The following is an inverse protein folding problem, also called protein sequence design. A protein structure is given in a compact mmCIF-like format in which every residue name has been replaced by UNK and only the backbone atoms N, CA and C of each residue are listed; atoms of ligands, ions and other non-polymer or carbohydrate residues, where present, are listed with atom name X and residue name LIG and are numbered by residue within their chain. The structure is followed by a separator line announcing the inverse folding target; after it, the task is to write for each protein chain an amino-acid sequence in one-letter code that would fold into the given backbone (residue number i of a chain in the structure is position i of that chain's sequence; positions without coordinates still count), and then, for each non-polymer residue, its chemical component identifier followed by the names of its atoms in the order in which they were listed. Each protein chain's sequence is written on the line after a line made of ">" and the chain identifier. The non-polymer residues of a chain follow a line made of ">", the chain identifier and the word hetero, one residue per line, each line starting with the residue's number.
data_IF_194366470864
#
_entry.id   IF_194366470864
#
_cell.length_a   1.000
_cell.length_b   1.000
_cell.length_c   1.000
_cell.angle_alpha   90.00
_cell.angle_beta   90.00
_cell.angle_gamma   90.00
#
_symmetry.space_group_name_H-M   'P 1'
#
loop_
_entity.id
_entity.type
_entity.pdbx_description
1 polymer ?
#
# COMPACT_ATOMS: atom_id res chain seq x y z
N UNK A 1 -2.99 13.12 -20.54
CA UNK A 1 -1.69 13.11 -20.29
C UNK A 1 -2.06 11.79 -18.70
N UNK A 2 -1.40 11.04 -18.25
CA UNK A 2 -1.17 9.75 -17.70
C UNK A 2 -1.65 10.33 -16.20
N UNK A 3 -2.33 10.25 -15.62
CA UNK A 3 -3.31 10.50 -14.10
C UNK A 3 -3.44 8.99 -13.52
N UNK A 4 -2.14 8.59 -12.65
CA UNK A 4 -2.51 7.43 -12.31
C UNK A 4 -3.04 7.58 -10.75
N UNK A 5 -3.65 6.48 -10.27
CA UNK A 5 -3.94 6.65 -9.54
C UNK A 5 -3.46 5.16 -8.32
N UNK A 6 -2.90 5.72 -7.12
CA UNK A 6 -1.87 4.54 -6.35
C UNK A 6 -2.84 4.70 -4.98
N UNK A 7 -2.85 3.05 -4.96
CA UNK A 7 -3.45 2.67 -3.36
C UNK A 7 -2.34 2.12 -2.50
N UNK A 8 -2.23 2.72 -1.59
CA UNK A 8 -1.07 2.84 -0.40
C UNK A 8 -1.83 2.41 0.98
N UNK A 9 -0.58 1.87 1.42
CA UNK A 9 -1.62 1.97 3.09
C UNK A 9 -0.53 0.56 3.64
N UNK A 10 -0.35 0.88 4.89
CA UNK A 10 -0.22 -0.54 5.61
C UNK A 10 -0.48 -1.86 5.22
N UNK A 11 0.44 -2.90 5.21
CA UNK A 11 -0.26 -4.49 5.01
C UNK A 11 -1.60 -4.48 5.56
N UNK A 12 -2.72 -5.24 5.49
CA UNK A 12 -3.78 -5.95 5.80
C UNK A 12 -4.83 -4.26 5.98
N UNK A 13 -4.71 -3.19 5.63
CA UNK A 13 -5.20 -2.25 5.44
C UNK A 13 -6.73 -1.89 4.85
N UNK A 14 -6.50 -2.75 4.18
CA UNK A 14 -8.12 -2.79 3.16
C UNK A 14 -7.58 -2.09 1.74
N UNK A 15 -6.19 -2.25 1.51
CA UNK A 15 -5.90 -1.85 -0.09
C UNK A 15 -6.58 -2.82 -1.29
N UNK A 16 -6.76 -3.68 -0.90
CA UNK A 16 -6.92 -5.00 -2.17
C UNK A 16 -8.63 -4.77 -2.18
N UNK A 17 -9.72 -4.51 -1.40
CA UNK A 17 -10.95 -3.63 -0.68
C UNK A 17 -11.30 -2.94 -1.84
N UNK A 18 -10.18 -1.82 -1.63
CA UNK A 18 -10.40 -0.22 -1.58
C UNK A 18 -9.98 -0.69 -3.52
N UNK A 19 -9.51 -1.08 -3.99
CA UNK A 19 -8.66 -1.63 -5.31
C UNK A 19 -10.20 -2.44 -5.74
N UNK A 20 -10.69 -2.86 -5.66
CA UNK A 20 -11.76 -3.54 -5.89
C UNK A 20 -12.86 -2.76 -6.10
N UNK A 21 -13.16 -2.05 -5.13
CA UNK A 21 -14.41 -0.90 -5.17
C UNK A 21 -13.65 -0.33 -6.64
N UNK A 22 -12.88 0.61 -6.17
CA UNK A 22 -12.10 1.23 -7.62
C UNK A 22 -12.25 0.89 -9.15
N UNK A 23 -11.76 -0.47 -9.24
CA UNK A 23 -11.80 -0.93 -10.26
C UNK A 23 -13.25 -1.51 -11.13
N UNK A 24 -13.91 -1.17 -10.31
CA UNK A 24 -15.63 -0.85 -11.10
C UNK A 24 -15.57 0.21 -12.07
N UNK A 25 -15.07 1.04 -12.06
CA UNK A 25 -15.06 2.07 -12.95
C UNK A 25 -14.24 2.11 -13.91
N UNK A 26 -15.18 2.16 -15.13
CA UNK A 26 -14.77 2.02 -16.66
C UNK A 26 -13.22 3.21 -16.87
N UNK A 27 -13.18 4.22 -16.06
CA UNK A 27 -12.19 4.73 -16.26
C UNK A 27 -10.71 4.05 -15.85
N UNK A 28 -10.91 3.32 -14.57
CA UNK A 28 -9.41 1.65 -14.73
C UNK A 28 -9.46 0.76 -15.37
N UNK A 29 -10.62 0.74 -16.79
CA UNK A 29 -10.11 -0.42 -17.69
C UNK A 29 -11.40 -1.55 -17.23
N UNK A 30 -11.40 -2.49 -17.99
CA UNK A 30 -12.03 -3.89 -17.79
C UNK A 30 -11.08 -5.13 -18.29
N UNK A 31 -11.37 -5.38 -16.73
CA UNK A 31 -10.73 -6.20 -16.65
C UNK A 31 -10.31 -6.81 -14.78
N UNK A 32 -11.68 -6.66 -13.62
CA UNK A 32 -10.90 -7.61 -12.71
C UNK A 32 -10.69 -8.47 -13.01
N UNK A 33 -9.43 -8.98 -12.85
CA UNK A 33 -8.81 -10.75 -12.91
C UNK A 33 -10.08 -11.94 -12.40
N UNK A 34 -10.35 -12.99 -13.29
CA UNK A 34 -11.34 -14.34 -12.60
C UNK A 34 -10.57 -14.37 -11.26
N UNK A 35 -11.85 -14.54 -10.52
CA UNK A 35 -12.31 -14.24 -8.68
C UNK A 35 -11.02 -14.98 -8.35
N UNK A 36 -10.56 -16.00 -8.89
CA UNK A 36 -9.13 -17.20 -8.16
C UNK A 36 -7.82 -16.60 -8.15
N UNK A 37 -7.53 -15.21 -8.40
CA UNK A 37 -6.55 -15.06 -8.08
C UNK A 37 -5.78 -14.34 -6.83
N UNK A 38 -4.69 -14.32 -6.46
CA UNK A 38 -4.17 -14.24 -5.03
C UNK A 38 -3.69 -12.86 -4.95
N UNK A 39 -3.86 -12.25 -3.42
CA UNK A 39 -3.56 -10.69 -2.79
C UNK A 39 -2.53 -10.21 -3.34
N UNK A 40 -1.31 -10.72 -4.00
CA UNK A 40 -0.23 -10.24 -4.82
C UNK A 40 -0.78 -9.88 -6.12
N UNK A 41 -1.64 -10.30 -7.28
CA UNK A 41 -2.14 -10.02 -8.21
C UNK A 41 -2.11 -8.40 -8.62
N UNK A 42 -2.77 -8.27 -7.48
CA UNK A 42 -3.28 -6.66 -7.75
C UNK A 42 -2.16 -5.86 -7.49
N UNK A 43 -0.68 -6.71 -7.42
CA UNK A 43 0.50 -5.65 -6.99
C UNK A 43 1.29 -5.31 -7.94
N UNK A 44 0.88 -4.22 -8.76
CA UNK A 44 2.40 -3.84 -10.08
C UNK A 44 3.45 -3.82 -9.63
N UNK A 45 3.69 -3.67 -8.48
CA UNK A 45 4.84 -3.48 -7.84
C UNK A 45 6.01 -2.12 -8.66
N UNK A 46 5.44 -1.45 -9.00
CA UNK A 46 5.62 -0.33 -9.68
C UNK A 46 6.92 0.48 -8.35
N UNK A 47 7.10 0.44 -7.30
CA UNK A 47 8.29 1.02 -6.44
C UNK A 47 9.96 -0.06 -7.02
N UNK A 48 9.88 -1.20 -7.55
CA UNK A 48 10.81 -2.03 -7.90
C UNK A 48 11.37 -0.76 -9.24
N UNK A 49 10.63 -0.92 -10.16
CA UNK A 49 10.92 0.22 -11.52
C UNK A 49 11.31 1.65 -10.87
N UNK A 50 11.29 2.22 -10.01
CA UNK A 50 11.78 3.24 -9.11
C UNK A 50 12.97 2.84 -9.28
N UNK A 51 13.57 1.72 -8.78
CA UNK A 51 15.03 1.50 -9.18
C UNK A 51 15.63 1.39 -10.50
N UNK A 52 16.36 2.42 -10.87
CA UNK A 52 16.99 2.23 -12.65
C UNK A 52 18.12 0.88 -12.44
N UNK A 53 18.32 0.63 -11.39
CA UNK A 53 19.39 -0.44 -11.10
C UNK A 53 18.73 -1.78 -10.72
N UNK A 54 17.69 -2.15 -10.73
CA UNK A 54 16.98 -2.98 -10.54
C UNK A 54 17.05 -3.86 -11.70
N UNK A 55 17.75 -5.49 -11.45
CA UNK A 55 17.98 -6.36 -12.19
C UNK A 55 16.16 -6.63 -12.78
N UNK A 56 15.38 -5.85 -13.76
CA UNK A 56 14.65 -6.37 -14.91
C UNK A 56 14.26 -7.25 -15.26
N UNK A 57 15.16 -7.65 -15.86
CA UNK A 57 14.80 -9.23 -16.10
C UNK A 57 14.47 -10.08 -15.15
N UNK A 58 15.30 -10.41 -13.48
CA UNK A 58 15.00 -10.93 -12.57
C UNK A 58 13.31 -10.90 -11.62
N UNK A 59 12.98 -9.53 -11.88
CA UNK A 59 11.62 -9.19 -11.89
C UNK A 59 10.74 -9.36 -12.55
N UNK A 60 11.08 -9.20 -13.66
CA UNK A 60 10.25 -9.91 -14.95
C UNK A 60 9.68 -11.64 -14.58
N UNK A 61 11.16 -12.34 -14.48
CA UNK A 61 11.06 -13.45 -14.31
C UNK A 61 10.20 -14.05 -13.30
N UNK A 62 10.06 -13.18 -12.18
CA UNK A 62 8.85 -13.38 -10.80
C UNK A 62 7.79 -13.51 -11.56
N UNK A 63 7.40 -13.57 -12.94
CA UNK A 63 6.22 -14.16 -13.38
C UNK A 63 4.37 -13.87 -12.48
N UNK A 64 4.43 -12.00 -12.40
CA UNK A 64 3.79 -11.58 -12.23
C UNK A 64 2.59 -11.32 -13.16
N UNK A 65 1.23 -11.41 -12.68
CA UNK A 65 0.34 -11.38 -13.79
C UNK A 65 0.00 -10.36 -14.37
N UNK A 66 -0.06 -8.96 -13.63
CA UNK A 66 0.10 -7.50 -14.46
C UNK A 66 1.22 -7.31 -15.13
N UNK A 67 2.21 -8.09 -14.98
CA UNK A 67 3.47 -7.86 -16.39
C UNK A 67 3.30 -8.79 -17.03
N UNK A 68 2.57 -9.92 -17.16
CA UNK A 68 2.07 -10.15 -18.20
C UNK A 68 0.76 -10.12 -19.36
N UNK A 69 0.08 -8.84 -18.13
CA UNK A 69 -1.02 -8.34 -18.53
C UNK A 69 -0.39 -7.45 -19.70
N UNK A 70 0.49 -6.23 -18.94
CA UNK A 70 1.33 -5.26 -19.58
C UNK A 70 2.47 -5.27 -20.69
N UNK A 71 2.85 -6.56 -20.53
CA UNK A 71 4.57 -7.05 -20.86
C UNK A 71 4.02 -8.68 -21.22
N UNK A 72 3.37 -9.08 -22.25
CA UNK A 72 2.84 -10.38 -22.00
C UNK A 72 4.37 -11.37 -22.48
N UNK A 73 5.04 -10.94 -23.90
CA UNK A 73 6.62 -11.64 -23.44
C UNK A 73 7.80 -11.04 -24.02
N UNK A 74 8.36 -11.86 -24.04
CA UNK A 74 9.84 -11.99 -23.44
C UNK A 74 10.27 -10.29 -24.87
N UNK A 75 9.73 -10.55 -26.13
CA UNK A 75 10.09 -9.43 -27.10
C UNK A 75 9.55 -8.48 -26.44
N UNK A 76 8.50 -8.08 -26.26
CA UNK A 76 7.82 -6.98 -25.68
C UNK A 76 9.01 -7.01 -24.55
N UNK A 77 9.26 -7.22 -23.37
CA UNK A 77 9.96 -7.23 -22.51
C UNK A 77 11.16 -6.48 -22.90
N UNK A 78 11.76 -7.27 -24.38
CA UNK A 78 12.94 -6.49 -24.98
C UNK A 78 12.45 -5.35 -25.58
N UNK A 79 12.05 -4.79 -26.07
CA UNK A 79 11.51 -3.57 -26.34
C UNK A 79 11.31 -2.69 -25.18
N UNK A 80 10.24 -2.84 -24.45
CA UNK A 80 10.72 -2.31 -22.96
C UNK A 80 11.65 -1.30 -22.75
N UNK A 81 12.59 -2.55 -22.24
CA UNK A 81 14.18 -2.29 -21.68
C UNK A 81 15.27 -1.89 -22.50
N UNK A 82 14.36 -2.09 -24.13
CA UNK A 82 15.95 -1.40 -24.57
C UNK A 82 16.16 -0.11 -24.79
N UNK A 83 15.30 1.00 -24.49
CA UNK A 83 15.46 1.99 -24.33
C UNK A 83 16.42 2.17 -22.94
N UNK A 84 16.60 1.09 -22.07
CA UNK A 84 17.46 2.08 -21.32
C UNK A 84 18.77 0.85 -20.79
N UNK A 85 18.55 -0.07 -21.92
CA UNK A 85 20.05 -0.97 -22.73
C UNK A 85 20.93 0.26 -23.42
N UNK A 86 20.77 0.96 -23.77
CA UNK A 86 21.36 1.76 -24.92
C UNK A 86 21.72 3.74 -24.28
N UNK A 87 21.75 3.12 -22.78
CA UNK A 87 22.13 4.80 -22.29
C UNK A 87 23.88 5.24 -22.24
N UNK A 88 23.90 5.85 -22.33
CA UNK A 88 25.51 6.49 -22.43
C UNK A 88 26.46 6.03 -21.15
N UNK A 89 27.70 5.59 -21.41
CA UNK A 89 28.58 5.22 -20.16
C UNK A 89 28.29 5.66 -18.82
N UNK A 90 28.04 7.52 -19.37
CA UNK A 90 28.52 8.83 -18.13
C UNK A 90 27.09 8.25 -17.34
N UNK A 91 25.77 7.84 -18.22
CA UNK A 91 24.12 7.98 -17.78
C UNK A 91 23.89 6.63 -16.91
N UNK A 92 24.91 5.82 -17.30
CA UNK A 92 24.87 4.49 -16.13
C UNK A 92 25.72 4.57 -14.81
N UNK A 93 26.12 5.31 -15.50
CA UNK A 93 27.63 5.55 -13.86
C UNK A 93 27.15 6.41 -12.94
N UNK A 94 25.83 7.74 -13.28
CA UNK A 94 25.13 8.58 -12.89
C UNK A 94 24.03 7.70 -12.06
N UNK A 95 23.39 6.82 -12.73
CA UNK A 95 22.58 6.16 -12.27
C UNK A 95 22.64 5.40 -11.19
N UNK A 96 23.92 4.91 -11.51
CA UNK A 96 24.93 3.86 -10.19
C UNK A 96 24.88 5.15 -9.44
N UNK A 97 25.31 5.77 -9.64
CA UNK A 97 25.85 6.75 -8.18
C UNK A 97 24.83 7.41 -7.65
N UNK A 98 23.74 7.89 -8.10
CA UNK A 98 22.06 8.17 -7.06
C UNK A 98 21.73 7.18 -6.51
N UNK A 99 21.72 5.61 -7.16
CA UNK A 99 21.40 4.71 -6.32
C UNK A 99 22.22 4.36 -5.30
N UNK A 100 23.34 4.11 -5.55
CA UNK A 100 24.55 4.05 -4.09
C UNK A 100 24.43 4.96 -3.04
N UNK A 101 24.22 6.64 -3.87
CA UNK A 101 24.97 7.77 -2.30
C UNK A 101 23.07 8.18 -1.91
N UNK A 102 22.15 8.26 -2.60
CA UNK A 102 21.31 8.89 -2.81
C UNK A 102 19.58 7.92 -1.95
N UNK A 103 20.19 6.83 -2.91
CA UNK A 103 18.15 6.49 -2.75
C UNK A 103 18.43 4.98 -2.51
N UNK A 104 19.30 4.38 -1.71
CA UNK A 104 19.90 3.07 -1.02
C UNK A 104 21.02 3.36 0.25
N UNK A 105 21.28 4.81 0.41
CA UNK A 105 21.91 5.40 1.54
C UNK A 105 21.13 5.48 2.73
N UNK A 106 21.37 4.85 3.70
CA UNK A 106 20.76 4.99 4.83
C UNK A 106 21.43 7.02 5.44
N UNK A 107 20.37 7.57 5.85
CA UNK A 107 19.92 9.32 6.54
C UNK A 107 20.17 9.82 5.08
N UNK A 108 20.14 9.64 3.74
CA UNK A 108 20.11 10.86 2.94
C UNK A 108 19.00 11.21 3.00
N UNK A 109 18.81 12.66 2.65
CA UNK A 109 17.21 13.39 3.11
C UNK A 109 16.80 12.96 2.00
N UNK A 110 15.23 13.01 2.23
CA UNK A 110 14.29 13.39 1.51
C UNK A 110 13.89 14.35 0.01
N UNK A 111 14.70 15.64 0.58
CA UNK A 111 14.84 16.41 -0.57
C UNK A 111 15.98 16.04 -1.39
N UNK A 112 16.68 15.08 -0.88
CA UNK A 112 18.01 14.79 -1.88
C UNK A 112 17.27 13.61 -2.80
N UNK A 113 16.76 12.75 -2.28
CA UNK A 113 15.53 11.95 -2.87
C UNK A 113 15.08 12.19 -3.79
N UNK A 114 14.34 12.88 -3.76
CA UNK A 114 13.49 14.17 -4.41
C UNK A 114 14.16 14.55 -5.67
N UNK A 115 15.05 15.48 -5.34
CA UNK A 115 15.90 15.51 -6.60
C UNK A 115 16.71 14.72 -7.71
N UNK A 116 17.19 13.80 -6.53
CA UNK A 116 17.80 12.27 -7.85
C UNK A 116 16.74 12.07 -8.52
N UNK A 117 15.47 11.68 -7.83
CA UNK A 117 14.39 10.66 -8.53
C UNK A 117 13.84 11.71 -9.83
N UNK A 118 13.79 13.22 -10.13
CA UNK A 118 13.72 14.25 -11.00
C UNK A 118 15.09 14.03 -12.10
N UNK A 119 16.25 13.86 -11.51
CA UNK A 119 17.58 13.33 -12.48
C UNK A 119 17.40 12.38 -13.45
N UNK A 120 17.05 11.29 -12.18
CA UNK A 120 17.22 10.07 -12.82
C UNK A 120 16.39 9.37 -13.77
N UNK A 121 16.27 8.55 -14.42
CA UNK A 121 15.56 8.06 -15.62
C UNK A 121 14.36 7.06 -14.75
N UNK A 122 13.98 7.19 -13.77
CA UNK A 122 13.38 6.81 -12.87
C UNK A 122 11.75 7.24 -13.52
N UNK A 123 11.55 8.39 -13.38
CA UNK A 123 10.30 8.95 -14.45
C UNK A 123 10.09 8.13 -15.56
N UNK A 124 11.25 7.60 -16.34
CA UNK A 124 10.49 7.04 -18.00
C UNK A 124 10.44 5.48 -17.29
N UNK A 125 10.84 4.55 -16.48
CA UNK A 125 10.83 3.56 -16.16
C UNK A 125 9.19 3.44 -16.23
N UNK A 126 8.74 3.93 -14.89
CA UNK A 126 7.66 4.28 -13.96
C UNK A 126 6.68 4.89 -15.48
N UNK A 127 6.88 5.59 -16.04
CA UNK A 127 5.88 5.95 -16.81
C UNK A 127 5.76 5.25 -18.10
N UNK A 128 6.64 4.52 -18.29
CA UNK A 128 6.50 3.78 -19.81
C UNK A 128 5.52 2.61 -19.27
N UNK A 129 6.05 1.64 -18.13
CA UNK A 129 5.49 0.74 -17.30
C UNK A 129 3.98 1.12 -17.08
N UNK A 130 3.25 1.92 -16.57
CA UNK A 130 1.55 2.26 -16.72
C UNK A 130 1.71 3.05 -17.68
N UNK A 131 2.27 3.32 -18.91
CA UNK A 131 1.46 3.09 -20.16
C UNK A 131 1.26 2.23 -20.69
N UNK A 132 1.80 1.36 -20.85
CA UNK A 132 1.81 -0.48 -21.44
C UNK A 132 0.64 -0.65 -20.67
N UNK A 133 0.74 -0.77 -19.16
CA UNK A 133 -0.05 -1.25 -18.28
C UNK A 133 -1.68 -0.72 -18.49
N UNK A 134 -1.67 0.91 -18.66
CA UNK A 134 -2.94 1.19 -19.27
C UNK A 134 -3.51 0.98 -20.37
N UNK A 135 -3.00 0.92 -21.45
CA UNK A 135 -3.43 0.31 -23.01
C UNK A 135 -3.41 -1.15 -22.33
N UNK A 136 -2.90 -2.24 -21.89
CA UNK A 136 -3.63 -3.43 -21.63
C UNK A 136 -4.74 -3.76 -20.82
N UNK A 137 -5.40 -2.82 -20.35
CA UNK A 137 -6.64 -2.97 -19.26
C UNK A 137 -7.20 -2.02 -20.03
N UNK A 138 -7.27 -1.22 -21.36
CA UNK A 138 -7.96 -0.24 -22.09
C UNK A 138 -7.94 0.85 -20.91
N UNK A 139 -8.18 1.41 -19.65
CA UNK A 139 -8.34 2.22 -18.87
C UNK A 139 -7.21 3.83 -19.06
N UNK A 140 -8.24 4.58 -18.73
CA UNK A 140 -7.95 5.53 -18.64
C UNK A 140 -7.28 6.45 -17.56
N UNK A 141 -7.20 5.58 -17.04
CA UNK A 141 -6.16 6.07 -15.63
C UNK A 141 -5.60 4.48 -14.89
N UNK A 142 -4.95 4.79 -14.84
CA UNK A 142 -3.79 3.37 -14.33
C UNK A 142 -4.49 3.61 -12.78
N UNK A 143 -4.81 2.22 -12.25
CA UNK A 143 -5.31 2.10 -11.10
C UNK A 143 -4.04 1.05 -10.68
N UNK A 144 -2.72 1.45 -10.00
CA UNK A 144 -1.89 0.57 -8.89
C UNK A 144 -2.31 0.54 -7.63
N UNK A 145 -1.93 -0.56 -7.42
CA UNK A 145 -1.90 -1.10 -5.41
C UNK A 145 -0.79 -1.60 -5.17
N UNK A 146 -0.15 -1.22 -4.83
CA UNK A 146 1.37 -1.84 -3.72
C UNK A 146 1.21 -1.02 -2.73
N UNK A 147 0.99 -1.87 -1.38
CA UNK A 147 0.71 -1.03 -0.23
C UNK A 147 1.80 -0.11 -0.35
N UNK A 148 3.00 -0.65 0.41
CA UNK A 148 4.61 -0.31 0.43
C UNK A 148 5.02 1.51 -0.43
N UNK A 149 3.50 1.50 -1.14
CA UNK A 149 4.09 2.75 -2.05
C UNK A 149 3.97 4.08 -1.72
N UNK A 150 3.47 3.75 0.15
CA UNK A 150 3.63 4.75 0.91
C UNK A 150 5.18 5.31 1.51
N UNK A 151 6.29 4.59 1.35
CA UNK A 151 7.63 4.81 1.43
C UNK A 151 8.49 5.51 0.20
N UNK A 152 7.06 5.79 -0.80
CA UNK A 152 7.66 6.30 -1.82
C UNK A 152 7.06 7.55 -2.59
N UNK A 153 6.19 7.70 -1.79
CA UNK A 153 5.16 9.03 -1.92
C UNK A 153 5.73 10.12 -2.75
N UNK A 154 6.75 10.83 -2.28
CA UNK A 154 7.42 12.10 -2.22
C UNK A 154 8.11 11.56 -3.83
N UNK A 155 9.18 10.62 -3.69
CA UNK A 155 9.41 10.48 -5.02
C UNK A 155 8.47 9.95 -6.07
N UNK A 156 7.42 9.28 -6.22
CA UNK A 156 6.32 9.28 -6.98
C UNK A 156 5.68 10.31 -7.67
N UNK A 157 5.53 11.69 -6.25
CA UNK A 157 4.79 12.47 -6.66
C UNK A 157 5.55 13.22 -7.68
N UNK A 158 7.07 13.24 -7.52
CA UNK A 158 8.38 14.26 -8.23
C UNK A 158 8.14 13.45 -9.81
N UNK A 159 8.07 12.51 -10.10
CA UNK A 159 8.31 11.55 -11.30
C UNK A 159 7.25 11.75 -11.99
N UNK A 160 6.03 12.08 -10.82
CA UNK A 160 4.24 11.91 -12.06
C UNK A 160 3.49 12.86 -11.53
N UNK A 161 3.63 14.21 -11.84
CA UNK A 161 3.24 15.04 -11.13
C UNK A 161 1.61 15.32 -11.11
N UNK A 162 1.03 14.41 -12.03
CA UNK A 162 -0.65 14.11 -12.39
C UNK A 162 -0.87 13.04 -11.55
N UNK A 163 -0.59 12.64 -10.73
CA UNK A 163 -0.59 10.90 -9.64
C UNK A 163 -1.40 11.79 -8.47
N UNK A 164 -2.38 10.79 -7.91
CA UNK A 164 -3.51 10.47 -6.87
C UNK A 164 -2.58 9.75 -6.19
N UNK A 165 -2.63 9.72 -4.96
CA UNK A 165 -2.66 8.73 -3.59
C UNK A 165 -3.80 8.73 -2.82
N UNK A 166 -3.97 7.17 -2.90
CA UNK A 166 -5.57 7.41 -1.29
C UNK A 166 -4.01 5.99 -0.24
N UNK A 167 -4.34 6.94 0.68
CA UNK A 167 -4.04 5.65 1.75
C UNK A 167 -4.50 5.63 2.50
N UNK A 168 -5.25 4.32 2.96
CA UNK A 168 -6.07 3.72 3.10
C UNK A 168 -5.30 2.69 4.79
N UNK A 169 -5.58 3.49 5.87
CA UNK A 169 -5.64 3.33 7.57
C UNK A 169 -6.71 2.56 7.83
N UNK A 170 -6.15 1.44 9.02
CA UNK A 170 -6.91 0.66 9.60
C UNK A 170 -6.64 0.67 11.35
N UNK A 171 -7.21 0.11 12.28
CA UNK A 171 -7.25 -0.07 13.78
C UNK A 171 -5.98 -1.30 13.75
N UNK A 172 -4.85 -0.86 14.80
CA UNK A 172 -3.62 -1.92 14.38
C UNK A 172 -3.79 -2.88 15.08
N UNK A 173 -4.56 -2.87 16.29
CA UNK A 173 -4.92 -3.80 16.92
C UNK A 173 -5.92 -5.01 16.02
N UNK A 174 -6.84 -4.58 14.67
CA UNK A 174 -7.35 -5.39 13.48
C UNK A 174 -6.39 -5.87 12.42
N UNK A 175 -5.81 -4.60 12.27
CA UNK A 175 -4.48 -4.92 11.58
C UNK A 175 -3.47 -6.57 11.70
N UNK A 176 -3.29 -6.30 13.01
CA UNK A 176 -2.22 -7.70 13.46
C UNK A 176 -2.97 -8.66 14.10
N UNK A 177 -4.22 -8.69 14.19
CA UNK A 177 -5.02 -9.57 14.25
C UNK A 177 -5.47 -10.35 13.02
N UNK A 178 -5.46 -9.73 12.00
CA UNK A 178 -5.93 -9.54 10.64
C UNK A 178 -4.24 -10.52 10.18
N UNK A 179 -3.04 -10.41 10.19
CA UNK A 179 -1.64 -10.62 10.25
C UNK A 179 -1.63 -11.95 10.86
N UNK A 180 -1.98 -12.14 11.91
CA UNK A 180 -1.58 -13.38 12.77
C UNK A 180 -3.20 -14.22 12.36
N UNK A 181 -4.06 -13.86 12.06
CA UNK A 181 -5.31 -14.97 11.21
C UNK A 181 -4.46 -15.30 9.96
N UNK A 182 -4.27 -14.66 9.18
CA UNK A 182 -3.48 -14.83 7.67
C UNK A 182 -2.06 -15.68 8.08
N UNK A 183 -1.37 -15.50 9.02
CA UNK A 183 -0.05 -16.33 9.08
C UNK A 183 -0.72 -18.18 9.67
N UNK A 184 -2.23 -18.04 10.61
CA UNK A 184 -2.35 -19.12 10.58
C UNK A 184 -3.17 -20.30 9.14
N UNK A 185 -3.74 -19.74 8.70
CA UNK A 185 -4.02 -20.21 7.56
C UNK A 185 -3.35 -20.75 6.38
N UNK A 186 -2.24 -19.95 5.86
CA UNK A 186 -1.08 -20.13 5.34
C UNK A 186 -0.07 -21.81 5.70
N UNK A 187 -0.24 -21.81 7.32
CA UNK A 187 0.60 -22.71 8.08
C UNK A 187 -0.40 -23.97 7.60
N UNK A 188 -1.84 -24.05 7.89
CA UNK A 188 -2.80 -25.07 7.76
C UNK A 188 -2.88 -25.13 6.53
N UNK A 189 -2.80 -24.38 5.63
CA UNK A 189 -2.74 -25.06 3.76
C UNK A 189 -1.34 -25.72 3.01
N UNK A 190 -0.46 -25.30 3.98
CA UNK A 190 0.82 -25.40 3.61
C UNK A 190 2.03 -25.49 4.38
N UNK A 191 1.95 -26.67 5.14
CA UNK A 191 2.93 -26.57 6.20
C UNK A 191 4.35 -26.71 5.98
N UNK A 192 4.93 -26.83 5.15
CA UNK A 192 6.13 -26.72 4.75
C UNK A 192 6.73 -25.85 3.93
N UNK A 193 6.72 -24.50 4.24
CA UNK A 193 6.71 -22.75 3.43
C UNK A 193 8.38 -22.49 3.36
N UNK A 194 8.83 -21.86 2.58
CA UNK A 194 9.82 -21.23 2.72
C UNK A 194 10.38 -20.47 3.93
N UNK A 195 11.54 -20.18 4.53
CA UNK A 195 11.14 -19.04 5.73
C UNK A 195 11.12 -17.66 5.21
N UNK A 196 11.61 -17.06 4.12
CA UNK A 196 11.33 -16.34 3.42
C UNK A 196 10.24 -15.63 2.79
N UNK A 197 9.11 -16.41 2.27
CA UNK A 197 7.66 -16.50 2.22
C UNK A 197 6.45 -16.29 3.75
N UNK A 198 7.40 -17.10 5.04
CA UNK A 198 6.84 -16.76 6.29
C UNK A 198 6.97 -15.72 7.18
N UNK A 199 8.46 -15.01 6.44
CA UNK A 199 9.16 -14.10 7.78
C UNK A 199 8.30 -13.19 8.72
N UNK A 200 7.51 -12.47 7.86
CA UNK A 200 6.09 -11.58 7.94
C UNK A 200 5.27 -12.22 8.96
N UNK A 201 5.24 -13.56 9.26
CA UNK A 201 4.06 -14.56 10.19
C UNK A 201 4.71 -14.52 11.85
N UNK A 202 6.50 -14.07 11.99
CA UNK A 202 6.78 -14.18 13.03
C UNK A 202 6.93 -12.65 13.35
N UNK A 203 6.44 -11.90 12.84
CA UNK A 203 6.69 -9.93 13.30
C UNK A 203 5.94 -9.73 14.61
N UNK A 204 7.14 -9.84 15.27
CA UNK A 204 6.33 -9.12 16.83
C UNK A 204 5.68 -7.87 16.97
N UNK A 205 5.07 -7.56 18.12
CA UNK A 205 3.99 -6.83 18.31
C UNK A 205 4.72 -5.15 17.99
N UNK A 206 6.08 -5.24 18.61
CA UNK A 206 7.05 -4.02 18.55
C UNK A 206 7.36 -3.52 17.07
N UNK A 207 8.11 -4.84 16.17
CA UNK A 207 8.35 -4.57 14.58
C UNK A 207 6.65 -4.13 13.93
N UNK A 208 5.92 -4.80 14.25
CA UNK A 208 4.32 -4.05 13.84
C UNK A 208 4.16 -3.14 14.22
N UNK A 209 4.18 -2.75 15.36
CA UNK A 209 4.08 -1.51 15.87
C UNK A 209 4.54 -0.08 15.17
N UNK A 210 6.13 -0.62 15.11
CA UNK A 210 6.95 0.34 14.24
C UNK A 210 6.34 0.67 12.67
N UNK A 211 6.26 -0.27 12.10
CA UNK A 211 6.05 -0.37 10.46
C UNK A 211 4.85 0.45 10.14
N UNK A 212 3.55 0.00 11.03
CA UNK A 212 2.57 0.59 11.04
C UNK A 212 2.48 2.05 11.24
N UNK A 213 3.55 2.95 12.59
CA UNK A 213 3.56 3.98 12.64
C UNK A 213 4.11 4.90 11.71
N UNK A 214 5.27 3.86 11.25
CA UNK A 214 6.41 4.89 9.69
C UNK A 214 5.40 4.84 8.76
N UNK A 215 4.60 3.98 8.62
CA UNK A 215 3.37 3.83 7.35
C UNK A 215 2.82 5.38 7.69
N UNK A 216 1.91 4.90 8.84
CA UNK A 216 0.89 6.71 9.02
C UNK A 216 2.04 8.24 8.82
N UNK A 217 2.54 8.07 9.77
CA UNK A 217 3.51 9.57 9.60
C UNK A 217 4.30 9.50 8.05
N UNK A 218 4.89 8.48 7.37
CA UNK A 218 4.97 8.79 6.02
C UNK A 218 3.48 9.34 4.93
N UNK A 219 2.70 8.64 5.38
CA UNK A 219 1.42 9.25 4.69
C UNK A 219 1.20 10.94 5.33
N UNK A 220 1.06 11.09 6.38
CA UNK A 220 0.74 12.55 7.01
C UNK A 220 1.67 13.14 7.08
N UNK A 221 3.01 13.43 6.67
CA UNK A 221 3.70 14.21 6.52
C UNK A 221 3.70 14.38 4.68
N UNK A 222 3.09 13.72 4.16
CA UNK A 222 2.99 13.75 2.67
C UNK A 222 1.59 14.76 2.52
N UNK A 223 0.67 14.26 3.11
CA UNK A 223 -0.60 15.10 2.94
C UNK A 223 -0.61 16.27 3.72
N UNK A 224 0.34 16.73 4.88
CA UNK A 224 0.76 18.32 5.01
C UNK A 224 1.58 19.27 3.55
N UNK A 225 2.25 18.59 2.82
CA UNK A 225 2.77 19.03 2.04
C UNK A 225 2.28 19.17 0.86
N UNK A 226 1.18 18.16 0.32
CA UNK A 226 0.67 17.80 -1.26
C UNK A 226 -1.07 17.40 -0.99
N UNK A 227 -1.75 18.27 -0.03
CA UNK A 227 -2.68 17.61 0.67
C UNK A 227 -4.06 17.56 -1.07
N UNK A 228 -3.62 18.28 -1.92
CA UNK A 228 -4.43 17.89 -2.92
C UNK A 228 -3.78 16.60 -3.66
N UNK A 229 -2.99 15.99 -3.73
CA UNK A 229 -2.50 14.82 -3.82
C UNK A 229 -2.74 13.61 -3.20
N UNK A 230 -3.00 13.52 -2.16
CA UNK A 230 -3.03 12.46 -1.05
C UNK A 230 -4.12 12.36 0.07
N UNK A 231 -5.39 11.34 -0.52
CA UNK A 231 -6.68 11.27 0.10
C UNK A 231 -6.22 10.27 1.61
N UNK A 232 -6.43 10.03 3.17
CA UNK A 232 -6.57 9.44 3.63
C UNK A 232 -7.95 9.12 3.47
N UNK A 233 -8.32 7.84 4.33
CA UNK A 233 -9.21 7.26 4.23
C UNK A 233 -9.31 6.00 5.68
N UNK A 234 -10.16 6.00 6.57
CA UNK A 234 -10.34 5.08 7.25
C UNK A 234 -11.24 3.92 6.88
N UNK A 235 -9.92 3.01 7.28
CA UNK A 235 -11.08 1.44 6.75
C UNK A 235 -12.54 0.92 7.24
N UNK A 236 -12.29 1.61 8.54
CA UNK A 236 -14.03 1.45 9.11
C UNK A 236 -14.91 2.28 8.24
N UNK A 237 -14.50 3.47 7.94
CA UNK A 237 -15.44 4.61 7.32
C UNK A 237 -16.19 3.97 5.87
N UNK A 238 -14.96 3.27 5.32
CA UNK A 238 -14.83 2.32 3.86
C UNK A 238 -15.84 1.12 4.14
N UNK A 239 -15.95 0.49 5.20
CA UNK A 239 -16.32 -0.35 5.62
C UNK A 239 -18.28 -0.05 6.21
N UNK A 240 -18.20 0.51 7.02
CA UNK A 240 -19.60 1.40 8.20
C UNK A 240 -20.06 2.51 7.49
N UNK A 241 -19.61 3.73 7.18
CA UNK A 241 -20.13 4.75 6.39
C UNK A 241 -19.62 4.36 4.80
N UNK A 242 -20.06 3.31 4.38
CA UNK A 242 -19.44 2.93 2.93
C UNK A 242 -20.15 4.02 1.78
N UNK A 243 -21.25 4.85 1.68
CA UNK A 243 -21.57 5.48 0.78
C UNK A 243 -20.86 6.66 0.80
N UNK A 244 -21.02 7.33 2.02
CA UNK A 244 -20.63 9.18 2.36
C UNK A 244 -19.09 9.02 1.87
N UNK A 245 -18.30 7.24 1.99
CA UNK A 245 -16.62 7.51 1.92
C UNK A 245 -16.33 7.20 0.82
N UNK A 246 -17.77 6.45 0.08
CA UNK A 246 -17.04 6.29 -1.62
C UNK A 246 -17.47 7.48 -2.13
N UNK A 247 -18.49 8.35 -2.34
CA UNK A 247 -18.76 9.23 -2.48
C UNK A 247 -17.43 10.11 -2.58
N UNK A 248 -16.93 10.45 -1.54
CA UNK A 248 -15.51 10.81 -1.28
C UNK A 248 -14.34 10.62 -1.69
N UNK A 249 -14.32 9.55 -2.09
CA UNK A 249 -13.28 8.96 -2.86
C UNK A 249 -13.28 9.21 -4.24
N UNK A 250 -14.40 9.28 -4.82
CA UNK A 250 -15.06 9.05 -6.16
C UNK A 250 -14.93 10.82 -6.14
N UNK A 251 -15.25 11.58 -5.63
CA UNK A 251 -14.90 13.46 -5.58
C UNK A 251 -13.31 13.52 -5.82
N UNK A 252 -12.62 12.90 -4.54
CA UNK A 252 -11.37 13.41 -5.11
C UNK A 252 -10.55 12.80 -5.90
N UNK A 253 -11.06 11.68 -6.91
CA UNK A 253 -10.77 11.08 -8.03
C UNK A 253 -11.26 11.57 -9.09
N UNK A 254 -11.92 12.38 -9.15
CA UNK A 254 -13.15 13.12 -10.26
C UNK A 254 -13.95 11.81 -10.76
N UNK A 255 -14.54 11.05 -10.45
CA UNK A 255 -15.48 9.96 -10.54
C UNK A 255 -16.64 10.32 -10.51
N UNK A 256 -17.76 10.00 -11.41
CA UNK A 256 -19.09 10.27 -11.53
C UNK A 256 -19.72 9.16 -10.27
N UNK A 257 -19.85 9.98 -8.95
CA UNK A 257 -19.91 8.87 -8.00
C UNK A 257 -21.58 9.06 -8.26
N UNK A 258 -22.45 8.92 -8.95
CA UNK A 258 -23.59 8.41 -9.70
C UNK A 258 -23.79 6.97 -9.64
N UNK A 259 -22.33 6.69 -10.09
CA UNK A 259 -22.40 4.92 -10.49
C UNK A 259 -21.97 4.57 -9.44
N UNK A 260 -21.55 4.65 -8.45
CA UNK A 260 -21.28 4.10 -7.11
C UNK A 260 -22.93 3.14 -6.67
N UNK A 261 -22.23 1.74 -7.11
CA UNK A 261 -23.19 0.72 -6.94
C UNK A 261 -23.13 -0.31 -5.34
N UNK A 262 -23.83 0.04 -4.35
CA UNK A 262 -23.78 -0.13 -2.98
C UNK A 262 -24.41 -1.80 -3.09
N UNK A 263 -23.67 -3.02 -3.23
CA UNK A 263 -24.54 -4.17 -3.16
C UNK A 263 -24.43 -4.89 -1.36
N UNK A 264 -25.21 -5.29 -1.17
CA UNK A 264 -25.17 -5.60 0.50
C UNK A 264 -25.11 -7.08 0.73
N UNK A 265 -24.52 -7.85 -0.45
CA UNK A 265 -24.49 -8.86 -1.04
C UNK A 265 -23.03 -9.69 -0.40
N UNK A 266 -22.59 -9.67 0.44
CA UNK A 266 -21.25 -11.09 0.50
C UNK A 266 -21.26 -11.85 -0.08
N UNK A 267 -21.00 -11.79 -1.25
CA UNK A 267 -20.97 -13.29 -1.87
C UNK A 267 -19.41 -13.96 -1.86
N UNK A 268 -19.63 -15.26 -1.53
CA UNK A 268 -18.54 -16.31 -0.74
C UNK A 268 -18.72 -17.38 -1.86
N UNK A 269 -17.09 -17.87 -2.14
CA UNK A 269 -17.16 -18.85 -2.93
C UNK A 269 -16.19 -19.44 -2.38
N UNK A 270 -16.54 -20.99 -1.94
CA UNK A 270 -15.70 -22.05 -1.17
C UNK A 270 -14.42 -22.68 -2.11
N UNK A 271 -14.66 -22.63 -3.50
CA UNK A 271 -13.78 -22.93 -4.17
C UNK A 271 -12.57 -22.01 -4.49
N UNK A 272 -12.38 -20.46 -3.84
CA UNK A 272 -11.39 -19.98 -3.97
C UNK A 272 -10.73 -19.66 -2.81
N UNK A 273 -9.21 -20.08 -3.13
CA UNK A 273 -7.77 -19.67 -1.82
C UNK A 273 -8.52 -18.99 -0.98
N UNK A 274 -9.05 -17.87 -1.46
CA UNK A 274 -9.74 -16.52 -0.70
C UNK A 274 -10.86 -16.21 -0.80
N UNK A 275 -11.98 -17.21 0.07
CA UNK A 275 -13.77 -17.72 -0.53
C UNK A 275 -14.41 -16.06 -0.17
N UNK A 276 -13.73 -15.04 0.21
CA UNK A 276 -14.81 -13.90 -0.13
C UNK A 276 -14.50 -13.22 -0.92
N UNK A 277 -16.07 -13.65 -1.95
CA UNK A 277 -15.91 -12.54 -3.30
C UNK A 277 -15.78 -11.29 -2.95
N UNK A 278 -14.60 -11.09 -2.15
CA UNK A 278 -13.94 -9.61 -2.75
C UNK A 278 -14.12 -8.42 -2.90
N UNK A 279 -15.76 -8.74 -2.93
CA UNK A 279 -16.32 -6.71 -3.23
C UNK A 279 -17.07 -6.25 -2.14
N UNK A 280 -16.95 -7.56 -1.34
CA UNK A 280 -18.12 -7.18 0.28
C UNK A 280 -17.00 -6.67 1.15
N UNK A 281 -17.07 -5.44 1.66
CA UNK A 281 -16.29 -5.24 3.18
C UNK A 281 -17.03 -5.97 3.84
N UNK A 282 -16.06 -6.43 4.96
CA UNK A 282 -16.29 -6.97 6.29
C UNK A 282 -16.51 -5.86 7.48
N UNK A 283 -17.35 -5.49 7.70
CA UNK A 283 -17.74 -4.72 8.53
C UNK A 283 -16.54 -5.27 10.20
N UNK A 284 -16.10 -4.12 10.78
CA UNK A 284 -14.65 -4.13 11.59
C UNK A 284 -15.81 -5.39 12.47
N UNK A 285 -15.18 -6.04 12.81
CA UNK A 285 -15.72 -7.29 13.74
C UNK A 285 -14.71 -7.51 15.64
N UNK A 286 -14.38 -6.11 15.79
CA UNK A 286 -13.73 -6.24 16.74
C UNK A 286 -12.64 -7.58 16.92
N UNK A 287 -12.62 -8.34 16.19
CA UNK A 287 -11.73 -9.59 15.67
C UNK A 287 -10.70 -10.05 16.55
N UNK A 288 -9.71 -9.12 17.19
CA UNK A 288 -8.46 -8.54 17.84
C UNK A 288 -8.84 -9.13 19.31
N UNK A 289 -9.63 -9.12 20.01
CA UNK A 289 -10.03 -9.42 21.28
C UNK A 289 -10.51 -10.89 21.15
N UNK A 290 -10.57 -11.82 20.33
CA UNK A 290 -10.59 -13.41 20.21
C UNK A 290 -9.32 -13.88 20.34
N UNK A 291 -8.29 -13.18 19.36
CA UNK A 291 -7.36 -13.53 18.60
C UNK A 291 -6.41 -13.12 18.89
N UNK A 292 -5.95 -12.01 19.71
CA UNK A 292 -4.68 -11.44 20.28
C UNK A 292 -4.82 -11.75 21.73
N UNK A 293 -2.98 -12.52 22.28
CA UNK A 293 -3.12 -12.26 23.74
C UNK A 293 -3.00 -11.11 24.42
N UNK A 294 -3.45 -10.79 25.63
CA UNK A 294 -3.99 -9.32 26.32
C UNK A 294 -2.25 -8.60 26.20
N UNK A 295 -1.37 -9.39 26.58
CA UNK A 295 0.14 -8.49 26.58
C UNK A 295 0.61 -8.33 25.02
N UNK A 296 0.20 -9.07 23.85
CA UNK A 296 0.56 -7.90 22.68
C UNK A 296 -0.88 -6.69 22.37
N UNK A 297 -1.74 -6.76 22.73
CA UNK A 297 -2.72 -6.23 22.63
C UNK A 297 -2.36 -4.90 23.68
N UNK A 298 -1.70 -4.55 24.80
CA UNK A 298 -1.02 -3.93 25.50
C UNK A 298 0.19 -3.23 25.38
N UNK A 299 1.12 -3.87 24.71
CA UNK A 299 1.70 -3.35 23.78
C UNK A 299 1.78 -2.50 22.47
N UNK A 300 0.64 -2.83 21.69
CA UNK A 300 0.47 -2.42 20.79
C UNK A 300 -0.21 -1.16 20.42
N UNK A 301 -1.19 -1.16 22.09
CA UNK A 301 -1.82 0.06 22.32
C UNK A 301 -0.81 1.31 22.66
N UNK A 302 0.06 0.72 24.38
CA UNK A 302 1.50 1.34 24.32
C UNK A 302 2.08 2.19 23.42
N UNK A 303 2.38 1.47 22.30
CA UNK A 303 3.13 2.01 21.04
C UNK A 303 2.68 2.80 20.28
N UNK A 304 1.45 2.56 19.51
CA UNK A 304 0.75 2.95 18.96
C UNK A 304 -0.32 4.37 19.05
N UNK A 305 -0.68 4.19 20.61
CA UNK A 305 -1.62 5.66 21.03
C UNK A 305 -1.80 6.58 20.49
N UNK A 306 -0.85 7.31 20.39
CA UNK A 306 -0.10 8.62 19.63
C UNK A 306 -1.16 9.03 18.92
N UNK A 307 -0.53 8.30 17.61
CA UNK A 307 -0.80 8.19 16.13
C UNK A 307 -2.66 7.43 16.12
N UNK A 308 -2.47 6.58 17.17
CA UNK A 308 -4.16 6.15 16.68
C UNK A 308 -5.21 7.41 16.84
N UNK A 309 -4.43 8.16 18.28
CA UNK A 309 -5.93 9.47 18.63
C UNK A 309 -5.52 10.69 17.56
N UNK A 310 -4.42 10.58 17.26
CA UNK A 310 -4.25 11.79 15.97
C UNK A 310 -5.19 10.60 14.45
N UNK A 311 -5.27 9.61 14.41
CA UNK A 311 -6.00 9.31 13.49
C UNK A 311 -7.55 9.15 13.96
N UNK A 312 -7.90 9.61 15.08
CA UNK A 312 -9.63 9.44 15.48
C UNK A 312 -9.97 8.34 15.69
N UNK A 313 -9.12 7.17 16.67
CA UNK A 313 -9.69 6.18 17.06
C UNK A 313 -9.82 6.14 18.89
N UNK A 314 -10.34 6.10 19.49
CA UNK A 314 -10.68 6.01 20.81
C UNK A 314 -9.80 5.58 21.52
N UNK A 315 -9.19 6.14 22.71
CA UNK A 315 -8.23 5.07 23.99
C UNK A 315 -9.13 4.06 23.68
N UNK A 316 -8.54 2.58 24.15
CA UNK A 316 -9.51 1.61 24.86
C UNK A 316 -9.21 2.48 26.25
N UNK A 317 -10.25 2.48 26.69
CA UNK A 317 -10.37 2.75 27.99
C UNK A 317 -9.46 1.66 29.29
N UNK A 318 -8.67 2.17 30.49
CA UNK A 318 -8.04 0.98 30.50
C UNK A 318 -8.64 -0.03 31.53
N UNK A 319 -9.85 0.30 31.67
CA UNK A 319 -11.31 -0.67 32.34
C UNK A 319 -11.67 -1.65 31.07
N UNK A 320 -11.09 -2.06 30.07
CA UNK A 320 -11.28 -2.52 29.17
C UNK A 320 -10.33 -3.62 28.24
N UNK A 321 -8.95 -3.19 29.25
CA UNK A 321 -8.18 -4.15 28.88
C UNK A 321 -7.53 -4.82 30.53
N UNK A 322 -8.41 -4.76 31.07
CA UNK A 322 -8.37 -4.90 32.59
C UNK A 322 -6.76 -4.95 33.54
N UNK A 323 -6.48 -4.30 32.84
CA UNK A 323 -4.57 -3.34 33.41
C UNK A 323 -4.82 -2.10 33.88
N UNK A 324 -4.56 -1.63 35.21
CA UNK A 324 -4.20 -0.64 34.94
C UNK A 324 -3.00 -0.04 34.65
N UNK A 325 -3.02 1.25 34.02
CA UNK A 325 -2.17 1.66 33.63
C UNK A 325 -0.99 2.65 34.42
N UNK A 326 0.35 2.74 34.31
CA UNK A 326 1.42 3.35 35.08
C UNK A 326 0.77 4.46 35.60
N UNK A 327 0.47 5.67 36.24
CA UNK A 327 0.07 6.85 36.62
C UNK A 327 1.47 7.46 35.55
N UNK A 328 1.74 8.17 34.51
CA UNK A 328 2.59 9.34 34.62
C UNK A 328 1.79 10.66 34.94
N UNK A 329 3.21 10.56 36.25
CA UNK A 329 3.11 11.74 36.46
C UNK A 329 3.69 12.58 35.62
N UNK A 330 3.01 13.71 35.47
CA UNK A 330 3.20 15.23 34.52
C UNK A 330 4.70 15.58 35.18
N UNK A 331 5.68 15.59 34.82
CA UNK A 331 7.20 16.28 35.16
C UNK A 331 8.16 16.57 34.08
N UNK A 332 7.49 16.66 33.15
CA UNK A 332 8.24 17.85 32.08
C UNK A 332 8.49 19.10 32.10
N UNK A 333 9.61 19.13 32.88
CA UNK A 333 10.42 20.42 33.13
C UNK A 333 10.33 20.84 31.39
N UNK A 334 10.43 22.08 31.64
CA UNK A 334 10.93 22.85 30.08
C UNK A 334 12.12 23.23 30.32
N UNK A 335 13.16 22.95 28.85
CA UNK A 335 14.26 23.46 29.37
C UNK A 335 14.11 25.25 29.27
N UNK A 336 14.87 25.52 30.25
CA UNK A 336 14.97 27.32 29.96
C UNK A 336 16.45 27.63 28.89
N UNK A 337 16.02 28.65 27.98
CA UNK A 337 16.87 29.19 27.43
C UNK A 337 18.09 28.78 26.45
#
# INVERSE_FOLDING_TARGET
>A
MLEPVFLCGYMRSGTTLLYRFLATFDEFGVGLPDHNETDRAFETAVWFYSDPTSDLEAVYDQDWPHWKDAIPDRNSFKQFIGRYNNLSFLRKWLEVRLNKHVFTRAGASRNARVLASRLSWRRHIVRNFLTLYSESYGAKKPLEKCPDNYLALHELNAILPDAKFIFIYRNPLDVYASLIRRGRLELELEPVLPIGRVAWMFITPEEFSKGWIEAVDCAREFARVSPDRLLMTKYENFTEARESECRRICDFLDLDSARVKFSNRVDYDESKRFPLRSSTPVPNSNTFRKMLHPSDIEKIIRLCSGPMHELGYEALEDAECGLQAPRFDRQFQQPRL
#
